data_IF_165850262972
#
_entry.id   IF_165850262972
#
_cell.length_a   1.000
_cell.length_b   1.000
_cell.length_c   1.000
_cell.angle_alpha   90.00
_cell.angle_beta   90.00
_cell.angle_gamma   90.00
#
_symmetry.space_group_name_H-M   'P 1'
#
loop_
_entity.id
_entity.type
_entity.pdbx_description
1 polymer ?
#
# COMPACT_ATOMS: atom_id res chain seq x y z
N UNK A 1 68.94 -6.61 34.08
CA UNK A 1 68.19 -6.53 33.37
C UNK A 1 67.77 -7.74 32.28
N UNK A 2 66.90 -9.02 32.85
CA UNK A 2 66.31 -10.13 31.74
C UNK A 2 65.28 -10.22 32.70
N UNK A 3 63.89 -9.69 32.45
CA UNK A 3 62.84 -10.55 32.94
C UNK A 3 61.60 -9.97 31.62
N UNK A 4 61.39 -10.05 30.77
CA UNK A 4 60.62 -10.41 29.50
C UNK A 4 60.61 -11.67 28.90
N UNK A 5 61.15 -12.61 29.31
CA UNK A 5 61.27 -13.89 27.99
C UNK A 5 60.57 -14.56 28.43
N UNK A 6 59.60 -15.10 29.77
CA UNK A 6 59.10 -16.05 30.20
C UNK A 6 57.22 -15.92 30.16
N UNK A 7 56.44 -15.51 29.17
CA UNK A 7 55.02 -15.34 29.46
C UNK A 7 54.73 -15.34 27.59
N UNK A 8 55.25 -16.03 26.94
CA UNK A 8 54.86 -16.53 25.82
C UNK A 8 55.05 -17.71 25.31
N UNK A 9 54.64 -18.90 26.67
CA UNK A 9 54.74 -20.19 26.69
C UNK A 9 53.33 -20.60 27.49
N UNK A 10 52.33 -19.81 27.42
CA UNK A 10 50.82 -20.61 27.77
C UNK A 10 49.70 -20.49 26.53
N UNK A 11 49.86 -20.46 24.71
CA UNK A 11 49.17 -20.15 24.20
C UNK A 11 48.98 -21.34 22.69
N UNK A 12 49.67 -22.44 23.12
CA UNK A 12 49.70 -23.47 22.09
C UNK A 12 48.91 -25.29 22.43
N UNK A 13 47.67 -24.63 22.61
CA UNK A 13 46.63 -25.40 23.00
C UNK A 13 45.36 -25.19 23.06
N UNK A 14 45.06 -24.51 21.46
CA UNK A 14 43.25 -24.77 20.60
C UNK A 14 43.71 -24.63 19.24
N UNK A 15 44.65 -25.65 18.77
CA UNK A 15 43.81 -26.71 17.48
C UNK A 15 42.70 -26.47 17.08
N UNK A 16 43.19 -26.63 15.74
CA UNK A 16 42.53 -27.14 14.82
C UNK A 16 41.11 -27.64 14.81
N UNK A 17 40.36 -26.12 14.35
CA UNK A 17 38.78 -26.13 13.75
C UNK A 17 39.17 -25.46 12.91
N UNK A 18 38.73 -25.63 11.56
CA UNK A 18 38.13 -24.71 10.26
C UNK A 18 39.28 -24.61 9.41
N UNK A 19 39.77 -25.69 8.76
CA UNK A 19 39.93 -25.66 7.37
C UNK A 19 38.71 -27.27 7.47
N UNK A 20 37.74 -26.38 6.69
CA UNK A 20 36.47 -27.56 5.59
C UNK A 20 35.73 -26.71 4.52
N UNK A 21 36.51 -26.42 3.70
CA UNK A 21 35.73 -25.91 1.96
C UNK A 21 34.48 -25.89 2.11
N UNK A 22 34.51 -24.43 1.89
CA UNK A 22 33.62 -23.88 1.07
C UNK A 22 33.07 -24.59 -0.33
N UNK A 23 33.19 -25.61 -0.45
CA UNK A 23 32.46 -26.08 -1.77
C UNK A 23 30.98 -25.82 -2.35
N UNK A 24 30.38 -25.32 -2.98
CA UNK A 24 29.02 -25.42 -3.10
C UNK A 24 28.18 -23.84 -2.48
N UNK A 25 28.32 -22.30 -3.07
CA UNK A 25 27.55 -21.47 -3.08
C UNK A 25 27.31 -21.54 -4.50
N UNK A 26 26.94 -22.42 -5.35
CA UNK A 26 26.00 -22.26 -6.35
C UNK A 26 24.47 -21.68 -5.98
N UNK A 27 24.44 -19.93 -5.51
CA UNK A 27 23.43 -19.36 -5.53
C UNK A 27 22.85 -19.20 -6.78
N UNK A 28 21.68 -19.56 -7.38
CA UNK A 28 21.07 -18.89 -8.53
C UNK A 28 20.96 -17.03 -8.48
N UNK A 29 21.43 -16.59 -9.53
CA UNK A 29 21.62 -15.14 -9.42
C UNK A 29 20.79 -15.25 -10.48
N UNK A 30 19.42 -14.70 -9.41
CA UNK A 30 17.91 -13.59 -10.32
C UNK A 30 18.36 -12.50 -10.36
N UNK A 31 19.29 -12.14 -10.86
CA UNK A 31 19.03 -10.04 -11.66
C UNK A 31 17.59 -10.26 -11.30
N UNK A 32 16.56 -10.01 -10.50
CA UNK A 32 15.54 -9.66 -10.33
C UNK A 32 15.66 -8.28 -10.79
N UNK A 33 15.26 -7.95 -12.51
CA UNK A 33 14.53 -6.64 -12.84
C UNK A 33 14.10 -6.10 -12.05
N UNK A 34 14.65 -4.72 -11.04
CA UNK A 34 14.15 -3.87 -10.66
C UNK A 34 13.29 -3.32 -11.68
N UNK A 35 11.90 -3.27 -11.83
CA UNK A 35 10.72 -2.90 -12.28
C UNK A 35 10.92 -0.98 -11.99
N UNK A 36 11.52 -0.55 -12.71
CA UNK A 36 11.99 1.09 -12.66
C UNK A 36 10.52 1.01 -12.65
N UNK A 37 9.92 1.34 -10.87
CA UNK A 37 8.51 2.49 -10.80
C UNK A 37 8.75 3.86 -11.48
N UNK A 38 8.59 3.86 -12.40
CA UNK A 38 7.84 5.23 -12.85
C UNK A 38 6.88 5.38 -12.37
N UNK A 39 6.41 6.27 -11.57
CA UNK A 39 5.29 6.32 -10.75
C UNK A 39 4.01 6.43 -11.31
N UNK A 40 3.36 5.30 -12.07
CA UNK A 40 2.32 6.00 -13.14
C UNK A 40 1.12 6.39 -11.72
N UNK A 41 1.17 7.80 -11.48
CA UNK A 41 0.06 8.36 -10.86
C UNK A 41 -1.20 7.07 -11.68
N UNK A 42 -1.87 6.55 -10.91
CA UNK A 42 -3.35 6.20 -11.48
C UNK A 42 -4.21 7.51 -11.99
N UNK A 43 -4.38 7.32 -13.22
CA UNK A 43 -5.03 8.38 -13.97
C UNK A 43 -6.60 8.49 -13.30
N UNK A 44 -6.57 9.64 -12.82
CA UNK A 44 -8.11 9.73 -12.28
C UNK A 44 -9.24 9.00 -13.45
N UNK A 45 -10.37 8.44 -12.36
CA UNK A 45 -11.70 7.88 -13.34
C UNK A 45 -12.20 9.20 -14.03
N UNK A 46 -11.66 9.45 -15.49
CA UNK A 46 -12.48 10.88 -16.06
C UNK A 46 -13.85 10.24 -16.16
N UNK A 47 -14.91 11.24 -15.96
CA UNK A 47 -16.30 10.59 -16.33
C UNK A 47 -16.54 11.67 -17.90
N UNK A 48 -16.49 11.11 -18.28
CA UNK A 48 -16.65 11.24 -19.91
C UNK A 48 -17.85 12.62 -19.85
N UNK A 49 -17.77 13.96 -20.31
CA UNK A 49 -19.10 14.70 -20.40
C UNK A 49 -20.07 14.27 -20.38
N UNK A 50 -20.27 13.08 -21.82
CA UNK A 50 -21.92 12.21 -22.12
C UNK A 50 -22.12 11.59 -21.20
N UNK A 51 -21.34 10.49 -20.32
CA UNK A 51 -21.56 9.93 -19.31
C UNK A 51 -22.28 10.80 -18.07
N UNK A 52 -21.69 11.91 -17.75
CA UNK A 52 -22.39 12.60 -16.73
C UNK A 52 -23.73 12.95 -17.20
N UNK A 53 -24.12 13.21 -18.10
CA UNK A 53 -25.42 13.59 -18.70
C UNK A 53 -26.27 12.75 -18.84
N UNK A 54 -25.94 11.21 -18.96
CA UNK A 54 -26.75 10.00 -18.83
C UNK A 54 -26.75 9.35 -17.16
N UNK A 55 -25.98 9.71 -16.17
CA UNK A 55 -26.28 9.22 -15.00
C UNK A 55 -26.24 10.45 -14.06
N UNK A 56 -26.21 11.70 -13.77
CA UNK A 56 -26.69 12.39 -12.81
C UNK A 56 -28.35 12.53 -13.06
N UNK A 57 -29.18 12.46 -13.82
CA UNK A 57 -30.57 12.57 -13.88
C UNK A 57 -30.99 11.46 -12.64
N UNK A 58 -30.48 10.36 -12.63
CA UNK A 58 -30.99 8.97 -12.04
C UNK A 58 -30.39 8.80 -10.34
N UNK A 59 -28.98 9.66 -10.21
CA UNK A 59 -28.26 9.61 -9.41
C UNK A 59 -28.26 10.08 -8.38
N UNK A 60 -28.52 11.73 -8.74
CA UNK A 60 -29.01 13.32 -8.42
C UNK A 60 -27.72 13.37 -7.67
N UNK A 61 -27.42 13.86 -6.68
CA UNK A 61 -25.97 14.81 -6.24
C UNK A 61 -25.08 14.00 -5.52
N UNK A 62 -25.10 12.79 -5.61
CA UNK A 62 -24.33 11.70 -5.44
C UNK A 62 -22.52 11.79 -6.26
N UNK A 63 -21.49 11.29 -5.62
CA UNK A 63 -20.58 11.62 -6.50
C UNK A 63 -19.75 9.90 -6.93
N UNK A 64 -19.65 10.15 -8.16
CA UNK A 64 -19.29 8.97 -8.52
C UNK A 64 -17.63 8.60 -8.50
N UNK A 65 -17.29 7.70 -7.76
CA UNK A 65 -16.49 7.67 -7.15
C UNK A 65 -15.13 6.56 -7.81
N UNK A 66 -15.58 5.41 -8.96
CA UNK A 66 -15.42 4.73 -9.62
C UNK A 66 -15.97 4.33 -10.75
N UNK A 67 -15.53 3.05 -11.69
CA UNK A 67 -16.27 2.29 -12.29
C UNK A 67 -17.04 1.09 -11.75
N UNK A 68 -18.85 1.23 -12.02
CA UNK A 68 -19.24 1.00 -11.26
C UNK A 68 -19.22 -1.18 -12.65
N UNK A 69 -20.32 -1.74 -12.35
CA UNK A 69 -20.62 -2.79 -13.23
C UNK A 69 -21.54 -2.54 -14.64
N UNK A 70 -20.43 -3.24 -15.42
CA UNK A 70 -20.31 -2.57 -16.95
C UNK A 70 -20.33 -1.17 -17.16
N UNK A 71 -19.68 -0.93 -16.81
CA UNK A 71 -19.53 1.06 -16.82
C UNK A 71 -20.79 1.50 -16.55
N UNK A 72 -21.90 1.01 -15.46
CA UNK A 72 -22.93 1.80 -15.21
C UNK A 72 -22.94 2.51 -14.21
N UNK A 73 -23.22 3.60 -13.66
CA UNK A 73 -22.80 4.34 -11.94
C UNK A 73 -24.24 3.88 -11.25
N UNK A 74 -24.10 2.78 -10.82
CA UNK A 74 -25.12 2.35 -9.87
C UNK A 74 -24.41 1.84 -8.56
N UNK A 75 -25.27 2.12 -7.39
CA UNK A 75 -25.13 1.55 -6.06
C UNK A 75 -25.66 -0.14 -5.75
N UNK A 76 -24.95 -1.12 -5.33
CA UNK A 76 -25.05 -2.34 -5.29
C UNK A 76 -24.35 -2.62 -4.06
N UNK A 77 -25.16 -3.34 -2.68
CA UNK A 77 -24.59 -3.88 -1.59
C UNK A 77 -24.92 -5.66 -1.78
N UNK A 78 -23.68 -5.60 -2.90
CA UNK A 78 -23.64 -6.97 -3.42
C UNK A 78 -22.15 -7.57 -2.46
N UNK A 79 -22.14 -8.70 -2.40
CA UNK A 79 -20.93 -9.05 -1.34
C UNK A 79 -19.96 -9.27 -2.90
N UNK A 80 -19.89 -10.17 -3.68
CA UNK A 80 -19.32 -9.73 -5.26
C UNK A 80 -18.67 -8.74 -5.58
N UNK A 81 -19.87 -7.84 -4.98
CA UNK A 81 -18.85 -6.18 -5.56
C UNK A 81 -18.98 -5.00 -4.15
N UNK A 82 -18.00 -4.90 -3.71
CA UNK A 82 -17.83 -4.76 -2.11
C UNK A 82 -17.41 -2.87 -2.79
N UNK A 83 -16.82 -2.47 -4.30
CA UNK A 83 -17.24 -1.33 -4.07
C UNK A 83 -17.77 -0.60 -5.18
N UNK A 84 -19.34 -0.13 -4.75
CA UNK A 84 -19.65 0.25 -6.00
C UNK A 84 -19.05 1.59 -6.59
N UNK A 85 -19.85 1.80 -7.83
CA UNK A 85 -19.76 3.25 -8.59
C UNK A 85 -19.37 4.34 -7.69
N UNK A 86 -20.68 4.26 -7.00
CA UNK A 86 -21.21 5.60 -6.20
C UNK A 86 -21.29 5.67 -5.17
N UNK A 87 -21.17 6.79 -4.37
CA UNK A 87 -21.53 6.87 -3.24
C UNK A 87 -22.92 6.30 -2.62
N UNK A 88 -23.48 5.70 -0.89
CA UNK A 88 -24.59 5.71 -0.98
C UNK A 88 -25.27 7.19 -0.51
N UNK A 89 -24.95 8.23 -0.05
CA UNK A 89 -25.57 9.17 0.10
C UNK A 89 -24.90 10.43 -0.27
N UNK A 90 -25.71 11.08 -0.99
CA UNK A 90 -25.74 12.45 -1.70
C UNK A 90 -24.78 13.32 -0.57
N UNK A 91 -24.02 14.14 -1.29
CA UNK A 91 -22.76 15.21 -1.06
C UNK A 91 -23.46 16.22 -0.39
N UNK A 92 -23.62 15.90 0.91
CA UNK A 92 -24.14 17.59 2.15
C UNK A 92 -22.82 17.85 2.61
N UNK A 93 -23.28 19.44 3.29
CA UNK A 93 -21.84 20.15 3.21
C UNK A 93 -21.32 19.54 4.62
N UNK A 94 -22.20 18.79 5.31
CA UNK A 94 -20.96 18.21 6.73
C UNK A 94 -20.70 17.64 6.07
N UNK A 95 -21.10 16.43 4.68
CA UNK A 95 -20.24 14.87 4.38
C UNK A 95 -18.74 16.03 3.88
N UNK A 96 -18.93 16.77 2.88
CA UNK A 96 -18.22 17.66 2.57
C UNK A 96 -16.91 18.05 3.17
N UNK A 97 -17.07 18.38 4.14
CA UNK A 97 -16.13 19.06 4.87
C UNK A 97 -15.39 17.91 5.94
N UNK A 98 -16.30 16.57 6.19
CA UNK A 98 -15.38 14.88 6.69
C UNK A 98 -14.64 14.60 5.83
N UNK A 99 -14.91 14.69 4.92
CA UNK A 99 -13.99 14.53 3.47
C UNK A 99 -12.97 15.17 3.36
N UNK A 100 -12.84 16.29 3.85
CA UNK A 100 -11.76 17.42 4.27
C UNK A 100 -10.97 16.69 5.37
N UNK A 101 -11.21 16.63 6.11
CA UNK A 101 -10.60 16.03 7.56
C UNK A 101 -10.73 14.12 7.25
N UNK A 102 -10.89 13.47 6.54
CA UNK A 102 -10.43 12.36 6.18
C UNK A 102 -9.32 11.92 5.11
N UNK A 103 -8.43 13.28 4.44
CA UNK A 103 -7.47 13.50 4.00
C UNK A 103 -6.11 13.50 4.65
N UNK A 104 -6.95 13.97 5.85
CA UNK A 104 -5.47 13.82 6.91
C UNK A 104 -5.19 12.63 8.23
N UNK A 105 -4.85 13.08 9.07
CA UNK A 105 -4.56 11.62 10.21
C UNK A 105 -6.34 10.94 10.66
N UNK A 106 -6.19 9.71 10.40
CA UNK A 106 -7.93 9.38 11.15
C UNK A 106 -7.75 9.51 12.67
N UNK A 107 -6.30 9.21 13.41
CA UNK A 107 -6.31 9.16 14.69
C UNK A 107 -7.67 9.79 15.23
N UNK A 108 -7.46 11.18 14.87
CA UNK A 108 -8.31 12.44 15.33
C UNK A 108 -9.51 12.12 15.09
N UNK A 109 -9.87 11.72 13.78
CA UNK A 109 -11.18 11.36 14.10
C UNK A 109 -12.01 10.56 15.12
N UNK A 110 -12.88 11.22 15.72
CA UNK A 110 -13.98 10.66 16.83
C UNK A 110 -14.65 9.46 16.24
N UNK A 111 -15.41 8.46 17.08
CA UNK A 111 -15.92 7.04 16.60
C UNK A 111 -16.88 7.50 16.12
N UNK A 112 -17.72 8.97 16.26
CA UNK A 112 -19.20 9.35 16.00
C UNK A 112 -18.90 9.58 14.06
N UNK A 113 -17.85 9.99 13.73
CA UNK A 113 -17.39 10.62 12.19
C UNK A 113 -17.02 9.57 11.52
N UNK A 114 -16.31 8.86 11.75
CA UNK A 114 -15.93 7.25 11.26
C UNK A 114 -17.30 6.70 10.49
N UNK A 115 -18.44 6.91 11.42
CA UNK A 115 -19.44 6.08 11.02
C UNK A 115 -20.03 6.60 10.32
N UNK A 116 -20.71 8.25 10.06
CA UNK A 116 -21.26 9.28 9.40
C UNK A 116 -20.78 8.70 7.77
#
# INVERSE_FOLDING_TARGET
>A
MRSAFQLQAMAFALRNCFRRTDLLRRGFATTSSSWSGAGSEPLPAQILPTDKEHFYPRIGKREIVGFGQNGSAVYHDLREYPCPAIRFRESDEVITALREKEKGDWSLLTLDEKKT
#
